data_IF_074935361234
#
_entry.id   IF_074935361234
#
_cell.length_a   1.000
_cell.length_b   1.000
_cell.length_c   1.000
_cell.angle_alpha   90.00
_cell.angle_beta   90.00
_cell.angle_gamma   90.00
#
_symmetry.space_group_name_H-M   'P 1'
#
loop_
_entity.id
_entity.type
_entity.pdbx_description
1 polymer ?
#
# COMPACT_ATOMS: atom_id res chain seq x y z
N UNK A 1 20.84 -26.42 -19.41
CA UNK A 1 19.96 -25.53 -18.64
C UNK A 1 18.74 -26.80 -18.93
N UNK A 2 18.09 -26.83 -17.89
CA UNK A 2 16.81 -27.64 -17.14
C UNK A 2 15.40 -26.71 -18.04
N UNK A 3 14.88 -27.14 -18.98
CA UNK A 3 13.63 -26.06 -19.36
C UNK A 3 12.53 -26.02 -18.10
N UNK A 4 12.29 -27.27 -17.50
CA UNK A 4 11.06 -27.50 -16.64
C UNK A 4 11.33 -26.28 -15.31
N UNK A 5 12.49 -25.42 -15.08
CA UNK A 5 12.58 -24.42 -14.01
C UNK A 5 11.72 -23.37 -14.23
N UNK A 6 11.50 -23.14 -16.05
CA UNK A 6 10.74 -21.95 -16.01
C UNK A 6 9.46 -21.43 -15.99
N UNK A 7 8.91 -22.90 -16.31
CA UNK A 7 7.45 -23.00 -15.54
C UNK A 7 6.97 -23.04 -14.15
N UNK A 8 8.31 -23.92 -13.29
CA UNK A 8 7.81 -23.57 -11.87
C UNK A 8 8.28 -22.12 -11.47
N UNK A 9 9.02 -21.54 -11.68
CA UNK A 9 9.48 -19.97 -11.60
C UNK A 9 8.47 -19.16 -12.05
N UNK A 10 8.16 -19.69 -13.06
CA UNK A 10 6.66 -18.49 -13.53
C UNK A 10 5.36 -18.99 -12.57
N UNK A 11 5.00 -20.18 -12.29
CA UNK A 11 3.87 -20.40 -11.45
C UNK A 11 4.37 -19.62 -9.77
N UNK A 12 5.52 -19.73 -9.77
CA UNK A 12 5.68 -19.47 -8.00
C UNK A 12 5.93 -17.64 -8.37
N UNK A 13 5.84 -16.94 -9.08
CA UNK A 13 5.63 -15.38 -9.39
C UNK A 13 4.28 -15.38 -9.17
N UNK A 14 3.64 -16.11 -10.23
CA UNK A 14 2.12 -15.48 -10.22
C UNK A 14 2.02 -16.00 -8.93
N UNK A 15 1.63 -17.08 -8.36
CA UNK A 15 1.44 -17.13 -7.03
C UNK A 15 1.36 -16.19 -6.15
N UNK A 16 2.69 -15.50 -5.82
CA UNK A 16 3.11 -14.98 -4.91
C UNK A 16 2.45 -13.71 -5.18
N UNK A 17 2.38 -12.81 -6.21
CA UNK A 17 1.94 -11.84 -6.74
C UNK A 17 -0.10 -11.74 -6.19
N UNK A 18 -0.67 -12.95 -6.87
CA UNK A 18 -1.78 -13.56 -6.05
C UNK A 18 -2.00 -13.26 -4.64
N UNK A 19 -1.26 -13.96 -4.01
CA UNK A 19 -1.56 -13.64 -2.64
C UNK A 19 -0.91 -12.29 -2.04
N UNK A 20 0.04 -11.62 -2.42
CA UNK A 20 0.20 -10.33 -1.85
C UNK A 20 -0.99 -9.44 -2.31
N UNK A 21 -1.18 -9.47 -3.48
CA UNK A 21 -2.11 -8.55 -3.79
C UNK A 21 -3.78 -8.77 -3.30
N UNK A 22 -4.05 -9.83 -2.98
CA UNK A 22 -5.31 -10.21 -2.20
C UNK A 22 -5.00 -9.95 -0.91
N UNK A 23 -4.24 -10.64 -0.14
CA UNK A 23 -3.79 -10.33 1.43
C UNK A 23 -3.92 -8.92 1.57
N UNK A 24 -2.96 -8.05 1.03
CA UNK A 24 -2.79 -6.61 1.35
C UNK A 24 -3.85 -6.18 0.67
N UNK A 25 -5.03 -6.02 0.18
CA UNK A 25 -6.20 -5.49 -0.16
C UNK A 25 -7.08 -5.88 0.61
N UNK A 26 -7.40 -7.12 1.33
CA UNK A 26 -7.81 -7.34 2.47
C UNK A 26 -7.37 -6.70 4.09
N UNK A 27 -5.81 -6.71 4.15
CA UNK A 27 -5.80 -5.70 5.04
C UNK A 27 -5.97 -4.40 5.13
N UNK A 28 -5.77 -3.77 3.74
CA UNK A 28 -5.83 -2.48 3.40
C UNK A 28 -7.78 -2.27 3.75
N UNK A 29 -8.11 -2.88 3.05
CA UNK A 29 -9.72 -2.81 3.24
C UNK A 29 -10.43 -2.80 4.36
N UNK A 30 -9.94 -3.52 5.33
CA UNK A 30 -10.08 -4.13 6.58
C UNK A 30 -9.76 -2.90 7.52
N UNK A 31 -8.79 -1.82 7.67
CA UNK A 31 -8.08 -0.82 8.02
C UNK A 31 -9.20 0.53 7.81
N UNK A 32 -9.01 0.08 6.31
CA UNK A 32 -10.11 1.54 5.80
C UNK A 32 -11.78 1.39 6.28
N UNK A 33 -12.51 0.36 6.76
CA UNK A 33 -13.70 -0.19 7.02
C UNK A 33 -13.44 0.26 8.64
N UNK A 34 -12.63 -0.14 9.43
CA UNK A 34 -12.19 0.04 10.77
C UNK A 34 -12.12 1.34 11.46
N UNK A 35 -11.06 2.34 11.06
CA UNK A 35 -10.48 3.54 11.74
C UNK A 35 -10.56 4.31 10.31
N UNK A 36 -10.62 4.00 8.87
CA UNK A 36 -10.10 4.90 7.68
C UNK A 36 -8.76 5.09 7.52
N UNK A 37 -8.34 4.70 6.26
CA UNK A 37 -7.04 4.42 5.99
C UNK A 37 -6.29 6.04 5.63
N UNK A 38 -6.99 6.95 5.18
CA UNK A 38 -6.55 7.96 4.11
C UNK A 38 -7.54 9.24 5.07
N UNK A 39 -6.37 10.24 5.32
CA UNK A 39 -7.11 11.57 5.78
C UNK A 39 -8.12 12.46 5.47
N UNK A 40 -8.73 13.22 5.61
CA UNK A 40 -9.47 13.74 5.11
C UNK A 40 -9.52 14.89 3.43
N UNK A 41 -9.75 15.11 2.45
CA UNK A 41 -9.44 15.69 1.78
C UNK A 41 -9.24 17.35 1.75
N UNK A 42 -9.50 17.77 3.04
CA UNK A 42 -8.98 19.11 2.92
C UNK A 42 -7.86 18.95 4.01
N UNK A 43 -7.35 17.87 4.95
CA UNK A 43 -6.08 17.82 5.44
C UNK A 43 -5.21 17.20 4.48
N UNK A 44 -5.44 16.78 3.52
CA UNK A 44 -4.66 16.48 2.53
C UNK A 44 -4.23 17.59 1.43
N UNK A 45 -5.06 18.59 1.22
CA UNK A 45 -5.04 19.51 0.41
C UNK A 45 -3.97 20.60 1.65
N UNK A 46 -4.36 20.68 2.36
CA UNK A 46 -3.26 21.58 3.67
C UNK A 46 -1.96 20.75 3.89
N UNK A 47 -1.88 20.06 3.79
CA UNK A 47 -0.71 19.29 3.97
C UNK A 47 -0.85 18.63 5.64
N UNK A 48 -0.02 17.06 5.51
CA UNK A 48 0.14 16.10 6.24
C UNK A 48 0.95 16.99 7.33
N UNK A 49 2.17 17.41 7.09
CA UNK A 49 3.11 18.17 7.78
C UNK A 49 2.43 19.28 8.96
N UNK A 50 1.40 19.82 8.38
CA UNK A 50 0.79 20.77 9.22
C UNK A 50 -0.60 20.43 10.00
N UNK A 51 -1.13 19.44 8.70
CA UNK A 51 -2.40 19.06 9.71
C UNK A 51 -2.43 17.90 10.88
N UNK A 52 -1.09 16.44 10.64
CA UNK A 52 -1.12 15.54 11.14
C UNK A 52 -0.09 16.04 12.29
N UNK A 53 1.15 16.75 12.43
CA UNK A 53 2.56 16.69 12.75
C UNK A 53 2.26 18.47 13.31
N UNK A 54 1.68 19.69 13.19
CA UNK A 54 1.73 20.77 13.43
C UNK A 54 3.28 21.18 12.88
N UNK A 55 3.99 20.88 11.90
CA UNK A 55 5.15 21.70 11.32
C UNK A 55 4.52 21.80 10.24
N UNK A 56 5.88 22.79 9.84
CA UNK A 56 6.12 23.09 8.22
C UNK A 56 7.92 22.42 7.59
N UNK A 57 7.35 21.76 6.63
CA UNK A 57 8.38 21.21 6.34
C UNK A 57 9.73 22.37 5.63
N UNK A 58 9.49 23.34 5.23
CA UNK A 58 10.37 24.53 5.01
C UNK A 58 9.30 25.50 5.41
N UNK A 59 10.82 26.16 6.26
CA UNK A 59 10.29 27.63 6.71
C UNK A 59 10.98 29.00 5.88
N UNK A 60 10.84 29.85 4.65
CA UNK A 60 11.08 30.63 3.94
C UNK A 60 11.05 31.70 4.69
#
# INVERSE_FOLDING_TARGET
GNPSLLGAQALAVAATMVFVFIMSYLILKGIDFTIGLRVSEEDEANGLDHTQHGEAGYTF
#
